data_IF_040308137987
#
_entry.id   IF_040308137987
#
_cell.length_a   1.000
_cell.length_b   1.000
_cell.length_c   1.000
_cell.angle_alpha   90.00
_cell.angle_beta   90.00
_cell.angle_gamma   90.00
#
_symmetry.space_group_name_H-M   'P 1'
#
loop_
_entity.id
_entity.type
_entity.pdbx_description
1 polymer ?
#
# COMPACT_ATOMS: atom_id res chain seq x y z
N UNK A 1 12.67 66.56 9.42
CA UNK A 1 11.67 66.39 8.28
C UNK A 1 11.68 65.18 7.61
N UNK A 2 12.68 65.10 7.00
CA UNK A 2 13.22 64.03 5.73
C UNK A 2 13.06 62.82 6.41
N UNK A 3 13.07 62.10 7.41
CA UNK A 3 12.74 60.86 8.09
C UNK A 3 11.50 60.18 7.79
N UNK A 4 10.64 61.55 7.95
CA UNK A 4 8.83 60.75 8.53
C UNK A 4 8.42 60.79 6.96
N UNK A 5 9.47 61.37 6.02
CA UNK A 5 8.43 61.21 4.68
C UNK A 5 8.73 60.42 3.73
N UNK A 6 9.86 59.81 4.34
CA UNK A 6 10.54 58.73 3.60
C UNK A 6 9.43 57.40 4.19
N UNK A 7 9.61 57.26 5.64
CA UNK A 7 8.80 56.14 5.98
C UNK A 7 7.19 56.48 5.81
N UNK A 8 6.77 57.44 5.81
CA UNK A 8 5.15 57.59 4.80
C UNK A 8 5.39 57.54 4.22
N UNK A 9 6.61 57.30 2.59
CA UNK A 9 6.64 56.70 1.26
C UNK A 9 6.57 55.31 1.19
N UNK A 10 7.51 54.92 2.51
CA UNK A 10 8.09 53.52 2.26
C UNK A 10 6.71 52.38 2.79
N UNK A 11 5.66 52.97 3.24
CA UNK A 11 4.67 52.50 3.99
C UNK A 11 3.10 52.63 3.16
N UNK A 12 3.31 53.83 2.42
CA UNK A 12 2.19 53.58 1.03
C UNK A 12 2.83 52.65 0.37
N UNK A 13 4.07 52.55 -0.19
CA UNK A 13 4.58 51.35 -1.04
C UNK A 13 4.82 50.02 -0.47
N UNK A 14 4.39 49.71 0.36
CA UNK A 14 4.09 48.42 0.86
C UNK A 14 3.13 48.36 2.18
N UNK A 15 2.25 49.27 1.71
CA UNK A 15 0.95 48.88 3.04
C UNK A 15 0.06 47.74 2.50
N UNK A 16 -0.34 47.50 1.25
CA UNK A 16 -1.01 46.58 0.95
C UNK A 16 0.01 45.06 1.11
N UNK A 17 1.31 44.99 1.43
CA UNK A 17 1.89 44.07 1.23
C UNK A 17 2.14 43.58 2.91
N UNK A 18 1.77 44.26 3.50
CA UNK A 18 2.07 44.30 5.09
C UNK A 18 0.65 44.17 6.11
N UNK A 19 0.06 44.54 5.02
CA UNK A 19 -1.53 44.26 5.28
C UNK A 19 -1.46 42.95 5.07
N UNK A 20 -1.68 42.62 4.23
CA UNK A 20 -1.34 40.84 3.41
C UNK A 20 -0.81 40.23 4.78
N UNK A 21 0.90 40.50 4.82
CA UNK A 21 1.46 39.37 6.06
C UNK A 21 0.59 39.92 7.44
N UNK A 22 0.04 40.69 7.56
CA UNK A 22 -0.33 40.69 9.12
C UNK A 22 -1.73 40.19 8.94
N UNK A 23 -2.44 40.08 7.82
CA UNK A 23 -3.59 39.12 7.66
C UNK A 23 -3.40 37.40 8.06
N UNK A 24 -2.25 37.29 7.30
CA UNK A 24 -1.58 36.07 7.64
C UNK A 24 -1.05 35.60 8.75
N UNK A 25 -0.69 36.85 9.54
CA UNK A 25 -0.03 36.58 10.71
C UNK A 25 -1.58 36.11 11.53
N UNK A 26 -2.14 37.22 11.83
CA UNK A 26 -3.65 36.93 12.50
C UNK A 26 -4.31 35.73 12.56
N UNK A 27 -3.93 35.38 11.44
CA UNK A 27 -4.60 34.19 10.94
C UNK A 27 -3.77 32.67 11.19
N UNK A 28 -2.75 32.97 12.25
CA UNK A 28 -1.71 31.61 12.23
C UNK A 28 -1.94 31.31 13.47
N UNK A 29 -3.38 31.45 14.33
CA UNK A 29 -4.10 30.20 14.94
C UNK A 29 -4.55 29.06 13.93
N UNK A 30 -4.93 29.40 12.80
CA UNK A 30 -5.80 28.86 11.61
C UNK A 30 -4.64 27.58 11.28
N UNK A 31 -4.08 27.86 10.78
CA UNK A 31 -2.64 27.29 10.15
C UNK A 31 -2.16 26.71 10.66
N UNK A 32 -1.84 26.67 12.35
CA UNK A 32 -1.29 25.61 13.22
C UNK A 32 -2.43 23.75 12.73
N UNK A 33 -3.46 23.81 13.23
CA UNK A 33 -3.93 22.23 13.06
C UNK A 33 -3.51 21.89 11.26
N UNK A 34 -3.65 22.89 10.55
CA UNK A 34 -3.68 22.41 9.05
C UNK A 34 -1.72 22.24 9.01
N UNK A 35 -0.96 22.75 9.33
CA UNK A 35 0.65 22.64 9.71
C UNK A 35 0.91 21.08 10.09
N UNK A 36 0.26 20.92 11.51
CA UNK A 36 0.08 19.24 12.07
C UNK A 36 -0.11 18.44 11.24
N UNK A 37 -1.22 18.78 10.69
CA UNK A 37 -1.77 17.50 9.32
C UNK A 37 -1.09 17.36 8.69
N UNK A 38 -0.35 18.86 7.77
CA UNK A 38 0.38 18.01 6.75
C UNK A 38 1.71 17.46 7.11
N UNK A 39 2.18 18.03 8.36
CA UNK A 39 3.60 17.24 8.89
C UNK A 39 3.18 15.71 8.70
N UNK A 40 2.40 15.19 9.24
CA UNK A 40 2.03 14.18 9.74
C UNK A 40 1.50 13.32 8.14
N UNK A 41 1.02 13.81 7.13
CA UNK A 41 0.88 13.31 5.72
C UNK A 41 2.15 13.60 4.87
N UNK A 42 2.95 13.97 5.28
CA UNK A 42 4.37 13.99 4.21
C UNK A 42 5.12 12.74 4.72
N UNK A 43 5.06 11.85 5.68
CA UNK A 43 5.23 10.80 5.63
C UNK A 43 5.20 9.96 4.63
N UNK A 44 3.76 10.13 4.42
CA UNK A 44 3.07 8.78 3.36
C UNK A 44 3.41 9.01 2.24
N UNK A 45 3.42 10.37 2.11
CA UNK A 45 4.29 11.17 0.67
C UNK A 45 5.61 11.08 -0.35
N UNK A 46 6.35 10.48 1.17
CA UNK A 46 8.10 10.39 1.09
C UNK A 46 8.03 9.54 0.13
N UNK A 47 7.25 8.18 0.38
CA UNK A 47 7.61 6.93 -0.10
C UNK A 47 6.31 6.75 -1.74
N UNK A 48 7.71 6.50 -2.36
CA UNK A 48 7.22 6.01 -3.74
C UNK A 48 6.06 5.14 -4.28
N UNK A 49 6.03 3.87 -3.55
CA UNK A 49 5.20 2.99 -3.62
C UNK A 49 4.44 2.78 -2.78
N UNK A 50 2.89 2.20 -2.89
CA UNK A 50 1.98 1.89 -1.97
C UNK A 50 1.24 0.42 -2.41
N UNK A 51 1.13 -0.17 -1.48
CA UNK A 51 0.50 -1.04 -1.92
C UNK A 51 -1.09 -1.57 -1.35
N UNK A 52 -1.90 -2.29 -1.54
CA UNK A 52 -2.72 -2.93 -0.38
C UNK A 52 -2.19 -3.83 -0.12
N UNK A 53 -2.14 -4.35 0.90
CA UNK A 53 -2.03 -5.52 1.58
C UNK A 53 -2.77 -5.81 2.59
N UNK A 54 -2.66 -7.16 2.52
CA UNK A 54 -3.94 -8.27 3.47
C UNK A 54 -2.87 -9.02 4.72
N UNK A 55 -3.16 -9.42 5.56
CA UNK A 55 -2.67 -10.34 6.60
C UNK A 55 -3.51 -10.87 7.71
N UNK A 56 -3.40 -11.35 8.76
CA UNK A 56 -3.75 -11.87 9.85
C UNK A 56 -3.26 -11.14 10.87
N UNK A 57 -4.22 -11.11 11.89
CA UNK A 57 -4.65 -10.67 13.51
C UNK A 57 -3.46 -11.33 14.09
N UNK A 58 -2.16 -11.45 14.97
CA UNK A 58 -1.05 -12.47 15.05
C UNK A 58 -1.34 -12.33 16.70
N UNK A 59 -1.75 -10.78 17.10
CA UNK A 59 -2.05 -10.99 18.57
C UNK A 59 -2.50 -9.48 19.09
N UNK A 60 -3.02 -9.71 20.23
CA UNK A 60 -3.79 -8.30 20.81
C UNK A 60 -3.25 -7.66 21.96
N UNK A 61 -3.19 -6.95 22.19
CA UNK A 61 -2.59 -6.90 23.88
C UNK A 61 -2.46 -5.25 24.43
N UNK A 62 -3.04 -5.00 25.10
CA UNK A 62 -3.43 -3.71 25.96
C UNK A 62 -2.06 -2.89 27.28
N UNK A 63 -1.47 -2.08 26.44
CA UNK A 63 0.11 -1.34 27.73
C UNK A 63 -0.44 -0.33 28.16
N UNK A 64 -0.10 0.07 29.22
CA UNK A 64 -0.50 1.51 29.58
C UNK A 64 0.74 2.26 29.64
N UNK A 65 0.73 3.29 29.21
CA UNK A 65 1.73 4.91 28.46
C UNK A 65 1.33 5.23 29.22
N UNK A 66 2.29 5.63 30.19
CA UNK A 66 2.52 7.62 31.10
C UNK A 66 2.65 8.44 29.56
N UNK A 67 1.39 8.77 29.46
CA UNK A 67 1.58 10.03 28.62
C UNK A 67 2.03 11.87 28.87
N UNK A 68 1.26 12.38 30.20
CA UNK A 68 1.96 12.72 31.02
C UNK A 68 2.21 13.19 32.14
N UNK A 69 3.30 14.05 33.16
CA UNK A 69 3.18 14.30 34.68
C UNK A 69 2.99 15.49 34.78
N UNK A 70 1.56 15.61 35.60
CA UNK A 70 1.10 17.00 35.99
C UNK A 70 1.68 17.25 37.23
N UNK A 71 2.20 18.07 37.50
CA UNK A 71 2.10 18.69 38.85
C UNK A 71 0.94 19.33 39.51
N UNK A 72 0.20 19.26 39.87
CA UNK A 72 -0.93 19.81 40.46
C UNK A 72 -0.65 20.38 42.35
N UNK A 73 -1.53 21.26 42.38
CA UNK A 73 -0.76 21.70 44.17
C UNK A 73 -2.56 21.24 44.31
N UNK A 74 -2.00 20.28 45.71
CA UNK A 74 -3.74 20.24 46.56
C UNK A 74 -4.02 21.70 46.98
N UNK A 75 -5.69 21.37 47.81
CA UNK A 75 -6.12 22.58 48.36
C UNK A 75 -5.51 23.11 49.25
N UNK A 76 -4.28 22.10 50.05
CA UNK A 76 -3.65 22.48 51.26
C UNK A 76 -2.17 22.63 50.68
N UNK A 77 -2.06 23.12 50.03
CA UNK A 77 -0.88 23.73 49.02
C UNK A 77 0.81 23.07 48.80
N UNK A 78 0.15 21.38 48.68
CA UNK A 78 0.98 20.34 48.48
C UNK A 78 0.96 19.92 47.03
N UNK A 79 2.79 20.13 46.95
CA UNK A 79 2.32 19.84 44.68
C UNK A 79 2.58 18.18 44.85
N UNK A 80 1.46 18.37 44.37
CA UNK A 80 0.93 16.64 44.06
C UNK A 80 1.22 16.28 42.54
N UNK A 81 2.04 15.51 42.17
CA UNK A 81 2.31 14.64 41.45
C UNK A 81 1.71 13.79 41.00
N UNK A 82 0.89 14.09 39.48
CA UNK A 82 -0.51 12.98 38.93
C UNK A 82 0.17 12.62 37.60
N UNK A 83 -0.02 11.03 37.51
CA UNK A 83 0.82 10.02 36.60
C UNK A 83 -0.51 10.39 35.68
N UNK A 84 -0.73 11.00 34.40
CA UNK A 84 -1.65 10.48 33.58
C UNK A 84 -1.41 8.86 32.96
N UNK A 85 -2.07 8.16 33.05
CA UNK A 85 -1.74 7.13 32.07
C UNK A 85 -2.79 6.68 31.13
N UNK A 86 -2.38 6.80 29.95
CA UNK A 86 -3.44 6.09 28.59
C UNK A 86 -3.57 4.44 28.54
N UNK A 87 -4.40 4.59 28.15
CA UNK A 87 -4.53 2.78 28.01
C UNK A 87 -4.36 2.67 26.48
N UNK A 88 -3.15 2.05 26.07
CA UNK A 88 -3.04 2.07 24.43
C UNK A 88 -3.25 0.50 24.05
N UNK A 89 -3.96 0.10 22.82
CA UNK A 89 -3.83 -1.13 22.43
C UNK A 89 -2.89 -1.43 21.29
N UNK A 90 -2.05 -2.54 21.77
CA UNK A 90 -1.05 -2.98 20.56
C UNK A 90 -1.38 -3.87 19.35
N UNK A 91 -1.35 -3.92 18.24
CA UNK A 91 -1.94 -4.61 17.45
C UNK A 91 -1.23 -5.75 16.66
N UNK A 92 -0.91 -6.94 16.77
CA UNK A 92 0.28 -7.53 15.70
C UNK A 92 -0.17 -8.06 14.61
N UNK A 93 0.08 -7.75 13.59
CA UNK A 93 -0.67 -7.80 12.19
C UNK A 93 0.91 -8.86 11.60
N UNK A 94 0.24 -9.52 10.63
CA UNK A 94 1.58 -10.45 9.84
C UNK A 94 0.82 -11.36 8.47
N UNK A 95 1.82 -11.23 7.75
CA UNK A 95 1.54 -12.22 6.45
C UNK A 95 1.89 -13.80 6.43
N UNK A 96 2.17 -14.67 5.83
CA UNK A 96 2.77 -15.59 5.26
C UNK A 96 4.04 -15.58 4.54
N UNK A 97 4.01 -14.23 3.90
CA UNK A 97 5.50 -13.88 3.84
C UNK A 97 6.35 -13.70 4.32
N UNK A 98 5.89 -13.77 5.91
CA UNK A 98 6.71 -12.92 6.78
C UNK A 98 6.65 -12.00 7.05
N UNK A 99 6.20 -10.82 6.37
CA UNK A 99 5.71 -9.68 6.93
C UNK A 99 4.90 -9.43 8.22
N UNK A 100 5.93 -8.64 9.50
CA UNK A 100 5.28 -8.35 10.43
C UNK A 100 4.93 -6.79 11.12
N UNK A 101 4.09 -6.46 11.56
CA UNK A 101 3.77 -5.00 11.75
C UNK A 101 3.05 -4.53 12.92
N UNK A 102 3.61 -4.02 13.95
CA UNK A 102 2.96 -3.53 15.08
C UNK A 102 2.29 -2.14 14.95
N UNK A 103 0.93 -1.95 15.66
CA UNK A 103 -0.03 -0.63 15.27
C UNK A 103 -0.42 -0.55 16.61
N UNK A 104 0.38 0.43 17.36
CA UNK A 104 -0.21 1.22 18.48
C UNK A 104 -0.82 1.63 18.57
N UNK A 105 -2.02 2.19 18.95
CA UNK A 105 -3.40 3.12 19.15
C UNK A 105 -4.13 3.19 20.44
N UNK A 106 -4.58 4.77 20.98
CA UNK A 106 -5.46 4.68 21.78
C UNK A 106 -6.68 3.59 22.09
N UNK A 107 -6.98 3.19 23.20
CA UNK A 107 -8.02 1.97 23.91
C UNK A 107 -8.97 2.83 23.46
N UNK A 108 -9.94 2.53 22.41
CA UNK A 108 -11.30 2.91 21.97
C UNK A 108 -11.93 1.17 22.39
N UNK A 109 -13.65 1.79 22.93
CA UNK A 109 -14.67 0.66 22.83
C UNK A 109 -14.90 -0.43 22.03
N UNK A 110 -14.75 0.31 20.85
CA UNK A 110 -14.76 -0.15 19.31
C UNK A 110 -13.73 -1.53 18.76
N UNK A 111 -12.39 -1.17 19.64
CA UNK A 111 -11.58 -2.14 19.35
C UNK A 111 -12.00 -3.48 19.90
N UNK A 112 -12.78 -3.54 21.11
CA UNK A 112 -12.82 -4.72 22.03
C UNK A 112 -13.62 -6.10 20.92
N UNK A 113 -14.07 -6.10 20.17
CA UNK A 113 -14.03 -6.52 18.98
C UNK A 113 -13.48 -7.62 18.26
N UNK A 114 -12.55 -7.14 18.32
CA UNK A 114 -11.13 -7.22 17.14
C UNK A 114 -10.86 -8.81 18.32
N UNK A 115 -10.20 -10.10 17.47
CA UNK A 115 -9.88 -11.14 17.91
C UNK A 115 -8.50 -11.27 17.19
N UNK A 116 -7.80 -12.40 17.68
CA UNK A 116 -6.55 -13.32 16.69
C UNK A 116 -7.46 -13.73 15.78
N UNK A 117 -6.68 -13.86 14.82
CA UNK A 117 -7.21 -14.31 13.33
C UNK A 117 -8.09 -14.11 12.50
N UNK A 118 -8.18 -12.44 12.90
CA UNK A 118 -9.34 -11.74 12.12
C UNK A 118 -8.37 -11.29 10.55
N UNK A 119 -9.23 -10.98 9.95
CA UNK A 119 -8.43 -10.80 8.87
C UNK A 119 -8.34 -8.91 8.96
N UNK A 120 -6.71 -8.47 8.29
CA UNK A 120 -6.41 -7.26 8.61
C UNK A 120 -6.41 -6.45 7.40
N UNK A 121 -6.64 -5.51 6.85
CA UNK A 121 -6.31 -4.76 5.46
C UNK A 121 -5.99 -3.20 5.85
N UNK A 122 -4.95 -3.63 4.64
CA UNK A 122 -4.12 -1.61 5.19
C UNK A 122 -3.67 -1.56 3.90
N UNK A 123 -3.08 -0.24 3.71
CA UNK A 123 -1.91 0.34 2.51
C UNK A 123 -0.48 0.61 3.14
N UNK A 124 0.05 -0.38 2.82
CA UNK A 124 0.91 -0.13 2.85
C UNK A 124 1.81 0.43 2.30
N UNK A 125 3.66 1.35 3.03
CA UNK A 125 4.25 2.07 1.74
C UNK A 125 5.56 1.78 2.03
N UNK A 126 6.21 1.92 1.01
CA UNK A 126 7.37 1.51 0.79
C UNK A 126 8.40 2.27 -0.23
N UNK A 127 9.70 2.10 -0.40
CA UNK A 127 10.67 3.21 -1.48
C UNK A 127 11.25 2.01 -1.99
N UNK A 128 11.38 0.47 -2.18
CA UNK A 128 10.93 0.31 -2.96
C UNK A 128 10.07 -0.48 -3.56
N UNK A 129 10.18 -0.93 -4.72
CA UNK A 129 8.63 -1.35 -5.82
C UNK A 129 8.28 -2.96 -5.05
N UNK A 130 9.40 -3.88 -4.81
CA UNK A 130 9.08 -5.18 -4.22
C UNK A 130 8.00 -5.49 -2.79
N UNK A 131 7.40 -3.92 -2.80
CA UNK A 131 7.44 -3.72 -1.10
C UNK A 131 7.76 -4.63 0.07
N UNK A 132 9.49 -5.36 -0.28
CA UNK A 132 9.81 -6.22 0.72
C UNK A 132 10.54 -5.45 1.91
N UNK A 133 10.36 -3.92 1.91
CA UNK A 133 10.76 -3.60 2.61
C UNK A 133 9.80 -2.55 3.34
N UNK A 134 8.53 -2.96 4.17
CA UNK A 134 7.80 -1.63 4.17
C UNK A 134 8.17 -0.41 5.19
N UNK A 135 8.21 0.73 5.23
CA UNK A 135 8.54 1.83 5.57
C UNK A 135 7.56 2.46 6.53
N UNK A 136 6.54 2.39 6.00
CA UNK A 136 5.18 3.04 6.50
C UNK A 136 4.08 2.75 6.57
N UNK A 137 2.87 2.44 7.76
CA UNK A 137 1.67 2.23 7.24
C UNK A 137 0.36 2.83 7.53
N UNK A 138 -0.75 2.67 6.82
CA UNK A 138 -1.75 3.37 7.09
C UNK A 138 -2.54 2.86 7.91
N UNK A 139 -4.06 3.66 7.69
CA UNK A 139 -4.30 2.86 8.67
C UNK A 139 -5.12 1.37 8.95
N UNK A 140 -5.28 0.99 10.15
CA UNK A 140 -5.68 -1.03 9.89
C UNK A 140 -7.52 -1.04 9.52
N UNK A 141 -7.82 -1.51 8.83
CA UNK A 141 -9.30 -2.20 8.73
C UNK A 141 -9.21 -3.19 8.93
N UNK A 142 -9.75 -4.24 9.90
CA UNK A 142 -10.01 -5.09 10.37
C UNK A 142 -11.74 -5.47 9.26
N UNK A 143 -12.06 -6.08 8.01
CA UNK A 143 -13.20 -6.31 7.62
C UNK A 143 -14.31 -7.32 9.02
N UNK A 144 -13.94 -8.56 9.46
CA UNK A 144 -14.39 -9.42 10.26
C UNK A 144 -15.63 -8.74 11.20
N UNK A 145 -15.60 -7.24 12.01
CA UNK A 145 -15.98 -6.91 12.70
C UNK A 145 -16.15 -4.94 12.34
N UNK A 146 -15.71 -4.84 10.80
CA UNK A 146 -15.93 -3.48 10.49
C UNK A 146 -15.02 -2.30 11.30
N UNK A 147 -14.22 -2.55 11.79
CA UNK A 147 -13.55 -2.14 13.18
C UNK A 147 -12.26 -1.01 12.27
N UNK A 148 -11.91 -0.09 12.19
CA UNK A 148 -10.75 0.23 12.41
C UNK A 148 -9.97 0.74 13.25
N UNK A 149 -8.77 1.00 12.84
CA UNK A 149 -7.43 1.17 14.45
C UNK A 149 -6.66 1.97 13.60
N UNK A 150 -6.73 2.96 13.85
CA UNK A 150 -5.92 4.01 13.76
C UNK A 150 -5.89 5.49 15.23
N UNK A 151 -4.53 5.86 14.87
CA UNK A 151 -4.63 7.06 15.90
C UNK A 151 -4.80 8.33 15.20
N UNK A 152 -4.69 8.38 13.77
CA UNK A 152 -5.00 9.82 12.83
C UNK A 152 -5.38 8.92 11.23
N UNK A 153 -6.26 9.41 11.02
CA UNK A 153 -7.19 8.63 9.71
C UNK A 153 -6.47 9.27 8.52
N UNK A 154 -5.56 8.41 8.11
CA UNK A 154 -4.62 8.78 6.57
C UNK A 154 -5.47 8.78 5.44
N UNK A 155 -6.39 7.55 5.71
CA UNK A 155 -7.05 6.92 4.58
C UNK A 155 -8.66 7.41 4.81
N UNK A 156 -8.96 7.63 3.09
CA UNK A 156 -10.51 8.24 3.15
C UNK A 156 -11.05 6.63 3.07
N UNK A 157 -12.31 6.19 4.55
CA UNK A 157 -12.48 5.10 4.68
C UNK A 157 -13.28 4.35 3.42
N UNK A 158 -14.32 5.46 2.74
CA UNK A 158 -14.96 5.13 1.88
C UNK A 158 -13.99 4.38 0.79
N UNK A 159 -13.41 5.36 0.44
CA UNK A 159 -12.63 5.01 -0.84
C UNK A 159 -11.95 4.12 -0.81
N UNK A 160 -11.50 3.24 0.41
CA UNK A 160 -10.92 2.16 0.97
C UNK A 160 -12.02 0.66 0.36
N UNK A 161 -12.81 1.39 1.08
CA UNK A 161 -13.81 -0.18 0.96
C UNK A 161 -14.20 -0.36 -0.78
N UNK A 162 -14.62 1.04 -0.99
CA UNK A 162 -14.66 0.64 -2.80
C UNK A 162 -13.83 0.08 -3.69
N UNK A 163 -12.19 0.18 -2.92
CA UNK A 163 -11.18 -0.42 -3.60
C UNK A 163 -11.01 -1.92 -2.98
N UNK A 164 -11.40 -2.45 -2.22
CA UNK A 164 -11.37 -3.85 -1.44
C UNK A 164 -12.67 -4.51 -2.29
N UNK A 165 -13.74 -3.84 -2.38
CA UNK A 165 -14.95 -4.18 -3.18
C UNK A 165 -14.42 -4.42 -4.97
N UNK A 166 -13.56 -3.73 -5.33
CA UNK A 166 -13.26 -3.85 -6.45
C UNK A 166 -12.17 -5.03 -6.39
N UNK A 167 -10.93 -5.25 -5.93
CA UNK A 167 -10.39 -6.05 -5.25
C UNK A 167 -10.69 -7.66 -5.55
N UNK A 168 -12.14 -7.76 -4.54
CA UNK A 168 -12.51 -8.99 -4.31
C UNK A 168 -13.47 -9.69 -5.83
N UNK A 169 -13.92 -8.21 -6.44
CA UNK A 169 -14.56 -8.67 -7.37
C UNK A 169 -13.54 -9.15 -8.78
N UNK A 170 -12.20 -8.83 -8.71
CA UNK A 170 -11.34 -9.04 -9.67
C UNK A 170 -10.79 -10.62 -9.37
N UNK A 171 -10.61 -10.75 -7.96
CA UNK A 171 -10.69 -12.02 -7.43
C UNK A 171 -11.38 -13.25 -8.33
N UNK A 172 -12.45 -12.83 -7.83
CA UNK A 172 -13.95 -13.54 -8.20
C UNK A 172 -14.02 -13.96 -9.87
N UNK A 173 -13.94 -13.20 -10.52
CA UNK A 173 -13.77 -13.23 -12.19
C UNK A 173 -12.56 -14.00 -12.20
N UNK A 174 -11.30 -13.73 -11.99
CA UNK A 174 -10.04 -14.54 -12.47
C UNK A 174 -10.46 -16.18 -12.06
N UNK A 175 -11.06 -16.33 -10.94
CA UNK A 175 -11.31 -17.07 -10.46
C UNK A 175 -12.35 -18.30 -11.30
N UNK A 176 -13.49 -17.48 -11.94
CA UNK A 176 -14.56 -17.74 -13.03
C UNK A 176 -14.11 -18.31 -13.93
N UNK A 177 -12.75 -17.64 -14.80
CA UNK A 177 -12.42 -17.30 -16.15
C UNK A 177 -11.25 -18.55 -16.20
N UNK A 178 -10.88 -19.46 -15.15
CA UNK A 178 -10.17 -20.14 -14.57
C UNK A 178 -10.87 -21.58 -14.77
N UNK A 179 -11.88 -21.22 -14.09
CA UNK A 179 -13.50 -22.66 -13.50
C UNK A 179 -13.70 -23.09 -14.33
N UNK A 180 -13.50 -22.42 -15.78
CA UNK A 180 -14.71 -22.47 -17.16
C UNK A 180 -13.84 -23.05 -17.86
N UNK A 181 -12.56 -24.16 -17.60
CA UNK A 181 -11.56 -24.64 -18.28
C UNK A 181 -12.41 -25.89 -18.20
N UNK A 182 -12.67 -26.40 -19.63
CA UNK A 182 -13.61 -27.85 -20.17
C UNK A 182 -12.89 -28.74 -18.82
N UNK A 183 -13.28 -29.67 -18.47
CA UNK A 183 -12.15 -30.32 -17.36
C UNK A 183 -11.71 -31.33 -18.68
N UNK A 184 -10.41 -31.73 -18.20
CA UNK A 184 -10.03 -32.63 -19.39
C UNK A 184 -10.45 -33.76 -19.89
N UNK A 185 -11.13 -34.72 -19.10
CA UNK A 185 -12.13 -35.81 -18.79
C UNK A 185 -12.85 -35.27 -20.22
N UNK A 186 -13.64 -34.51 -19.97
CA UNK A 186 -14.94 -34.43 -21.21
C UNK A 186 -14.21 -33.47 -22.78
N UNK A 187 -13.14 -33.54 -23.18
CA UNK A 187 -12.47 -33.58 -24.62
C UNK A 187 -13.03 -35.01 -25.32
N UNK A 188 -13.45 -34.76 -26.45
CA UNK A 188 -14.04 -35.50 -27.73
C UNK A 188 -12.72 -36.30 -28.04
N UNK A 189 -12.60 -37.48 -27.91
CA UNK A 189 -11.13 -38.41 -28.53
C UNK A 189 -11.27 -37.39 -29.66
N UNK A 190 -9.79 -37.43 -29.93
CA UNK A 190 -9.30 -36.82 -31.04
C UNK A 190 -9.62 -37.38 -31.92
N UNK A 191 -10.54 -36.55 -32.84
CA UNK A 191 -10.89 -37.00 -34.23
C UNK A 191 -9.57 -36.60 -34.99
N UNK A 192 -8.83 -37.83 -35.55
CA UNK A 192 -8.24 -37.73 -36.33
C UNK A 192 -8.84 -37.27 -38.09
N UNK A 193 -8.62 -35.97 -38.21
CA UNK A 193 -9.10 -35.16 -39.31
C UNK A 193 -7.80 -33.66 -39.72
N UNK A 194 -6.91 -34.30 -40.32
CA UNK A 194 -5.70 -33.61 -40.44
C UNK A 194 -6.65 -31.99 -41.38
N UNK A 195 -6.72 -30.80 -40.23
CA UNK A 195 -6.57 -29.53 -40.91
C UNK A 195 -6.26 -28.86 -39.83
N UNK A 196 -4.84 -28.85 -39.58
CA UNK A 196 -4.44 -27.82 -38.82
C UNK A 196 -3.99 -26.37 -39.42
N UNK A 197 -5.15 -25.31 -39.71
CA UNK A 197 -4.49 -24.25 -40.08
C UNK A 197 -3.62 -23.54 -38.84
N UNK A 198 -2.44 -23.30 -39.06
CA UNK A 198 -2.14 -22.55 -37.37
C UNK A 198 -2.65 -20.96 -38.06
N UNK A 199 -3.55 -20.72 -36.82
CA UNK A 199 -4.22 -19.70 -36.58
C UNK A 199 -2.85 -18.86 -36.11
N UNK A 200 -2.47 -17.74 -36.46
CA UNK A 200 -1.75 -16.69 -36.16
C UNK A 200 -2.12 -15.88 -35.28
N UNK A 201 -3.70 -16.02 -35.11
CA UNK A 201 -3.85 -14.55 -34.19
C UNK A 201 -3.58 -15.31 -32.27
N UNK A 202 -3.00 -16.58 -31.91
CA UNK A 202 -2.96 -17.52 -30.61
C UNK A 202 -1.78 -16.76 -30.35
N UNK A 203 -0.91 -16.15 -30.78
CA UNK A 203 0.87 -15.68 -30.77
C UNK A 203 0.33 -13.89 -30.50
N UNK A 204 -0.75 -13.52 -31.08
CA UNK A 204 -0.71 -12.00 -31.11
C UNK A 204 -1.36 -11.75 -29.47
N UNK A 205 -2.22 -12.94 -28.65
CA UNK A 205 -2.61 -12.56 -27.64
C UNK A 205 -1.39 -12.25 -26.29
N UNK A 206 -0.48 -13.58 -26.48
CA UNK A 206 0.78 -13.85 -25.76
C UNK A 206 2.07 -12.23 -25.99
N UNK A 207 1.17 -11.31 -26.91
CA UNK A 207 2.80 -10.08 -27.39
C UNK A 207 2.27 -9.45 -26.81
N UNK A 208 0.94 -9.23 -26.39
CA UNK A 208 0.73 -7.47 -25.69
C UNK A 208 1.26 -7.49 -24.40
N UNK A 209 0.80 -8.37 -23.24
CA UNK A 209 0.85 -8.20 -21.59
C UNK A 209 2.57 -9.14 -21.41
N UNK A 210 3.09 -7.75 -21.38
CA UNK A 210 4.59 -7.52 -20.59
C UNK A 210 5.73 -8.90 -20.60
N UNK A 211 6.45 -8.67 -21.48
CA UNK A 211 7.96 -9.18 -21.20
C UNK A 211 8.00 -8.33 -21.93
N UNK A 212 8.65 -7.13 -22.25
CA UNK A 212 9.85 -5.82 -22.45
C UNK A 212 10.68 -5.65 -21.12
N UNK A 213 11.42 -6.10 -21.89
CA UNK A 213 13.31 -5.71 -21.19
C UNK A 213 13.31 -7.38 -20.02
N UNK A 214 14.14 -7.99 -20.90
CA UNK A 214 15.69 -8.35 -20.76
C UNK A 214 15.98 -9.52 -22.11
N UNK A 215 16.37 -9.43 -22.98
CA UNK A 215 17.48 -10.19 -23.62
C UNK A 215 17.66 -8.76 -24.55
N UNK A 216 18.72 -7.98 -24.98
CA UNK A 216 19.30 -7.25 -25.77
C UNK A 216 19.31 -8.10 -27.41
N UNK A 217 19.62 -6.81 -28.26
CA UNK A 217 19.38 -7.62 -29.90
C UNK A 217 20.50 -8.40 -30.00
N UNK A 218 21.82 -8.36 -29.52
CA UNK A 218 22.93 -9.39 -29.46
C UNK A 218 22.91 -10.76 -28.87
N UNK A 219 21.60 -10.92 -27.94
CA UNK A 219 21.50 -12.06 -27.49
C UNK A 219 20.61 -13.20 -28.17
N UNK A 220 19.83 -12.45 -29.28
CA UNK A 220 19.01 -12.81 -29.68
C UNK A 220 19.78 -13.25 -31.40
N UNK A 221 20.98 -12.61 -31.19
CA UNK A 221 21.69 -13.01 -32.72
C UNK A 221 22.58 -13.79 -32.05
N UNK A 222 23.05 -13.84 -31.43
CA UNK A 222 23.56 -15.59 -30.33
C UNK A 222 23.21 -16.41 -30.63
N UNK A 223 21.99 -16.35 -30.36
CA UNK A 223 21.16 -17.75 -30.22
C UNK A 223 21.12 -18.31 -31.97
N UNK A 224 20.17 -17.06 -32.83
CA UNK A 224 20.50 -17.45 -34.40
C UNK A 224 21.42 -18.05 -34.92
N UNK A 225 22.71 -17.24 -34.68
CA UNK A 225 24.31 -17.92 -34.95
C UNK A 225 24.61 -19.15 -34.53
N UNK A 226 24.30 -19.93 -33.26
CA UNK A 226 24.31 -21.36 -32.70
C UNK A 226 23.88 -22.01 -33.53
N UNK A 227 22.89 -21.60 -33.95
CA UNK A 227 21.64 -22.85 -34.62
C UNK A 227 21.64 -22.74 -36.06
N UNK A 228 22.08 -21.40 -36.53
CA UNK A 228 22.98 -22.07 -38.37
C UNK A 228 24.12 -22.60 -38.29
N UNK A 229 24.71 -22.52 -37.61
CA UNK A 229 26.45 -23.45 -37.71
C UNK A 229 26.06 -25.25 -37.52
N UNK A 230 24.55 -25.28 -36.91
CA UNK A 230 24.46 -26.50 -36.88
C UNK A 230 23.97 -27.64 -38.19
N UNK A 231 23.04 -26.43 -38.87
CA UNK A 231 22.73 -27.20 -39.95
C UNK A 231 21.35 -28.05 -40.37
N UNK A 232 20.82 -27.97 -39.22
CA UNK A 232 19.54 -29.13 -39.50
C UNK A 232 18.09 -27.87 -39.94
N UNK A 233 17.20 -28.74 -40.54
CA UNK A 233 15.98 -28.33 -40.95
C UNK A 233 14.96 -27.84 -39.93
N UNK A 234 14.08 -26.77 -39.90
CA UNK A 234 13.67 -26.35 -39.23
C UNK A 234 12.33 -27.28 -38.70
N UNK A 235 11.93 -28.22 -39.34
CA UNK A 235 10.89 -29.22 -39.43
C UNK A 235 10.67 -30.36 -38.46
N UNK A 236 12.17 -30.70 -37.77
CA UNK A 236 12.23 -31.48 -36.59
C UNK A 236 12.72 -30.74 -35.29
N UNK A 237 12.35 -29.54 -35.19
CA UNK A 237 12.05 -29.61 -34.03
C UNK A 237 11.86 -30.57 -32.66
N UNK A 238 12.28 -30.46 -31.54
CA UNK A 238 11.81 -30.97 -30.24
C UNK A 238 10.90 -29.89 -29.67
N UNK A 239 9.89 -30.32 -29.32
CA UNK A 239 9.01 -28.70 -28.51
C UNK A 239 9.72 -28.73 -27.07
N UNK A 240 9.74 -27.24 -27.12
CA UNK A 240 10.33 -26.58 -25.38
C UNK A 240 10.05 -27.01 -24.47
N UNK A 241 11.05 -28.04 -23.99
CA UNK A 241 10.71 -28.29 -22.44
C UNK A 241 11.42 -27.67 -21.53
N UNK A 242 9.88 -26.96 -21.49
CA UNK A 242 9.59 -26.14 -20.32
C UNK A 242 10.18 -26.73 -18.76
N UNK A 243 10.61 -25.98 -17.80
CA UNK A 243 11.21 -26.57 -16.55
C UNK A 243 9.48 -26.80 -15.82
N UNK A 244 9.97 -27.89 -14.98
CA UNK A 244 8.72 -28.57 -14.55
C UNK A 244 8.37 -27.15 -13.14
N UNK A 245 6.92 -27.28 -13.17
CA UNK A 245 6.29 -26.28 -12.31
C UNK A 245 6.87 -26.91 -10.45
N UNK A 246 7.03 -25.87 -9.86
CA UNK A 246 7.42 -26.34 -7.96
C UNK A 246 5.85 -26.89 -7.84
N UNK A 247 5.82 -28.17 -7.24
CA UNK A 247 5.14 -28.66 -6.62
C UNK A 247 4.38 -28.48 -5.33
N UNK A 248 3.29 -27.82 -5.23
CA UNK A 248 2.86 -27.56 -3.44
C UNK A 248 2.97 -28.77 -3.28
N UNK A 249 3.44 -28.74 -1.79
CA UNK A 249 3.15 -30.01 -0.72
C UNK A 249 2.29 -29.82 0.33
N UNK A 250 2.02 -30.88 0.50
CA UNK A 250 1.01 -30.57 2.18
C UNK A 250 1.13 -30.07 2.99
#
# INVERSE_FOLDING_TARGET
AAAGTVWWMLSYKFGSVLLVIGLVFLMYWFWSPVYWASRRNIQCRKNRFGGFWRGEVLDVFVSEEVVGQTETVNRQGELVIVEDRERRLNLEIGDESGFTARHQVPLKRIHQAIRVGDRAEMVVMSNRPDLSRITQLSDVYIPDCDVWVSDYPYLRRDTFRDVRRQLESWEGEALDTYGDRPDYRDRPPYRDRGDYGYDEDYDAYYREDRYGDRYDDEDLEAIEEDWQDRGEPVSDRPPLQLPPYPKNRP
#
